data_IF_766133906323
#
_entry.id   IF_766133906323
#
_cell.length_a   1.000
_cell.length_b   1.000
_cell.length_c   1.000
_cell.angle_alpha   90.00
_cell.angle_beta   90.00
_cell.angle_gamma   90.00
#
_symmetry.space_group_name_H-M   'P 1'
#
loop_
_entity.id
_entity.type
_entity.pdbx_description
1 polymer ?
#
# COMPACT_ATOMS: atom_id res chain seq x y z
N UNK A 1 -12.19 -27.36 -10.85
CA UNK A 1 -10.62 -26.88 -10.62
C UNK A 1 -10.56 -25.41 -11.65
N UNK A 2 -10.87 -24.96 -12.60
CA UNK A 2 -10.74 -23.99 -13.09
C UNK A 2 -11.37 -22.61 -12.46
N UNK A 3 -12.85 -22.71 -11.62
CA UNK A 3 -13.06 -21.66 -10.91
C UNK A 3 -12.02 -21.29 -9.67
N UNK A 4 -11.70 -22.19 -8.95
CA UNK A 4 -10.92 -22.13 -7.81
C UNK A 4 -9.38 -20.98 -8.46
N UNK A 5 -8.96 -21.95 -9.80
CA UNK A 5 -7.89 -21.18 -10.41
C UNK A 5 -8.15 -19.64 -10.69
N UNK A 6 -9.46 -19.09 -10.95
CA UNK A 6 -9.68 -18.28 -11.51
C UNK A 6 -9.96 -16.84 -10.22
N UNK A 7 -10.73 -17.75 -8.96
CA UNK A 7 -10.49 -17.17 -7.51
C UNK A 7 -9.02 -16.74 -7.16
N UNK A 8 -8.43 -17.39 -7.39
CA UNK A 8 -6.87 -17.39 -7.00
C UNK A 8 -5.98 -16.32 -7.73
N UNK A 9 -6.06 -16.43 -8.88
CA UNK A 9 -5.70 -15.58 -10.37
C UNK A 9 -6.45 -13.80 -9.79
N UNK A 10 -7.12 -14.09 -9.34
CA UNK A 10 -8.40 -12.51 -8.57
C UNK A 10 -7.68 -12.23 -7.59
N UNK A 11 -7.31 -12.90 -6.56
CA UNK A 11 -6.77 -12.10 -5.22
C UNK A 11 -5.71 -11.66 -5.53
N UNK A 12 -4.36 -12.40 -6.63
CA UNK A 12 -3.19 -12.30 -6.96
C UNK A 12 -3.01 -10.65 -7.31
N UNK A 13 -4.24 -10.52 -8.44
CA UNK A 13 -4.14 -9.19 -9.12
C UNK A 13 -4.80 -7.79 -8.03
N UNK A 14 -5.90 -8.14 -7.19
CA UNK A 14 -5.75 -7.01 -6.25
C UNK A 14 -4.55 -7.04 -5.15
N UNK A 15 -4.31 -7.97 -4.62
CA UNK A 15 -2.97 -7.53 -4.19
C UNK A 15 -1.60 -7.13 -4.51
N UNK A 16 -1.59 -7.34 -5.83
CA UNK A 16 -0.59 -6.81 -7.09
C UNK A 16 -1.09 -5.02 -7.01
N UNK A 17 -2.13 -4.60 -7.08
CA UNK A 17 -2.91 -3.55 -7.30
C UNK A 17 -2.54 -2.23 -5.67
N UNK A 18 -2.34 -3.55 -4.86
CA UNK A 18 -2.61 -2.75 -3.73
C UNK A 18 -1.14 -2.61 -3.14
N UNK A 19 0.01 -3.10 -3.87
CA UNK A 19 1.46 -3.16 -3.55
C UNK A 19 1.53 -1.90 -4.14
N UNK A 20 1.42 -1.95 -5.44
CA UNK A 20 1.60 -0.60 -6.13
C UNK A 20 1.18 0.52 -5.78
N UNK A 21 -0.01 0.66 -5.80
CA UNK A 21 -0.41 2.13 -4.30
C UNK A 21 -0.09 2.24 -2.89
N UNK A 22 1.04 1.20 -3.07
CA UNK A 22 1.67 1.61 -1.47
C UNK A 22 2.79 1.82 -1.93
N UNK A 23 3.80 1.84 -2.91
CA UNK A 23 4.75 2.17 -3.34
C UNK A 23 5.46 2.95 -4.39
N UNK A 24 4.28 3.07 -5.33
CA UNK A 24 4.10 3.87 -6.14
C UNK A 24 4.18 5.58 -6.36
N UNK A 25 5.74 6.30 -7.24
CA UNK A 25 5.41 7.64 -6.93
C UNK A 25 3.79 8.23 -7.30
N UNK A 26 4.04 9.63 -6.67
CA UNK A 26 2.31 10.26 -6.95
C UNK A 26 2.26 11.10 -7.89
N UNK A 27 0.83 10.64 -8.73
CA UNK A 27 1.17 11.15 -10.36
C UNK A 27 1.59 10.07 -11.23
N UNK A 28 1.88 8.69 -10.93
CA UNK A 28 2.12 7.44 -11.87
C UNK A 28 0.88 6.66 -11.26
N UNK A 29 0.24 5.96 -13.11
CA UNK A 29 -1.73 5.43 -13.08
C UNK A 29 -0.97 4.10 -12.22
N UNK A 30 -1.59 3.16 -11.67
CA UNK A 30 -0.91 2.50 -11.14
C UNK A 30 -1.21 0.88 -12.45
N UNK A 31 -2.42 1.03 -13.32
CA UNK A 31 -2.71 0.36 -14.53
C UNK A 31 -1.52 0.53 -15.52
N UNK A 32 -1.15 1.62 -15.87
CA UNK A 32 0.54 1.85 -16.87
C UNK A 32 1.92 1.31 -16.10
N UNK A 33 1.94 1.55 -14.37
CA UNK A 33 3.37 1.04 -14.19
C UNK A 33 3.11 -0.80 -13.97
N UNK A 34 1.74 -1.33 -13.78
CA UNK A 34 1.30 -2.70 -13.86
C UNK A 34 1.72 -3.25 -15.05
N UNK A 35 1.30 -2.79 -16.22
CA UNK A 35 1.49 -3.13 -18.13
C UNK A 35 3.08 -3.01 -17.90
N UNK A 36 3.62 -1.99 -17.32
CA UNK A 36 5.33 -1.66 -18.05
C UNK A 36 5.89 -2.73 -16.86
N UNK A 37 5.45 -3.60 -15.95
CA UNK A 37 6.52 -3.85 -15.31
C UNK A 37 5.91 -5.82 -16.16
N UNK A 38 4.71 -5.96 -16.31
CA UNK A 38 4.59 -7.13 -17.09
C UNK A 38 5.03 -7.31 -18.27
N UNK A 39 5.73 -6.08 -18.75
CA UNK A 39 6.28 -6.51 -20.44
C UNK A 39 7.99 -6.62 -20.20
N UNK A 40 8.54 -6.41 -18.71
CA UNK A 40 9.77 -6.79 -18.74
C UNK A 40 9.98 -8.52 -18.31
N UNK A 41 11.11 -8.59 -19.03
CA UNK A 41 11.66 -9.88 -19.21
C UNK A 41 12.08 -10.45 -17.05
N UNK A 42 11.99 -11.72 -16.67
CA UNK A 42 12.77 -12.34 -15.86
C UNK A 42 14.06 -11.51 -15.20
N UNK A 43 14.95 -11.52 -15.99
CA UNK A 43 16.06 -10.73 -15.40
C UNK A 43 15.85 -9.22 -15.96
N UNK A 44 15.29 -8.87 -16.36
CA UNK A 44 15.12 -7.66 -16.16
C UNK A 44 14.45 -6.57 -14.86
N UNK A 45 13.38 -7.43 -14.56
CA UNK A 45 12.94 -7.56 -13.17
C UNK A 45 13.57 -7.88 -12.05
N UNK A 46 14.50 -8.55 -12.08
CA UNK A 46 15.84 -8.49 -11.19
C UNK A 46 16.55 -7.57 -11.05
N UNK A 47 16.40 -6.20 -11.77
CA UNK A 47 17.51 -5.38 -11.92
C UNK A 47 16.45 -4.08 -10.94
N UNK A 48 16.77 -4.06 -10.13
CA UNK A 48 16.25 -3.26 -9.04
C UNK A 48 15.86 -1.67 -9.84
N UNK A 49 16.88 -1.68 -10.71
CA UNK A 49 16.61 0.37 -11.14
C UNK A 49 15.95 0.33 -12.20
N UNK A 50 15.29 -1.13 -12.60
CA UNK A 50 14.56 -0.88 -13.78
C UNK A 50 13.04 -0.77 -13.19
N UNK A 51 13.04 -1.72 -11.63
CA UNK A 51 11.53 -1.85 -10.75
C UNK A 51 11.61 -0.07 -10.53
N UNK A 52 12.26 0.34 -9.79
CA UNK A 52 12.05 1.52 -8.98
C UNK A 52 11.95 2.87 -10.63
N UNK A 53 12.51 2.44 -11.82
CA UNK A 53 12.50 3.87 -12.51
C UNK A 53 10.61 3.48 -12.89
N UNK A 54 10.29 2.40 -12.83
CA UNK A 54 8.82 1.82 -13.35
C UNK A 54 7.67 2.55 -12.21
N UNK A 55 7.91 2.30 -11.20
CA UNK A 55 7.38 3.24 -9.96
C UNK A 55 7.27 4.68 -10.16
N UNK A 56 8.12 5.23 -11.01
CA UNK A 56 8.24 6.48 -11.04
C UNK A 56 9.29 7.44 -10.20
N UNK A 57 10.11 6.76 -9.65
CA UNK A 57 11.56 7.46 -9.05
C UNK A 57 12.60 7.51 -10.07
N UNK A 58 13.30 8.32 -9.80
CA UNK A 58 14.61 8.50 -10.50
C UNK A 58 15.84 7.43 -10.68
N UNK A 59 16.08 7.03 -11.56
CA UNK A 59 17.80 6.11 -11.43
C UNK A 59 18.82 6.85 -10.44
N UNK A 60 18.98 7.79 -9.98
CA UNK A 60 20.08 8.37 -8.61
C UNK A 60 19.81 6.97 -8.11
N UNK A 61 21.33 7.14 -7.26
CA UNK A 61 21.76 5.76 -6.39
C UNK A 61 21.40 6.34 -5.19
N UNK A 62 20.76 7.61 -4.92
CA UNK A 62 20.51 8.33 -3.44
C UNK A 62 18.85 7.70 -3.59
N UNK A 63 18.31 7.13 -4.62
CA UNK A 63 17.20 6.76 -4.00
C UNK A 63 17.03 5.40 -4.13
N UNK A 64 17.59 4.71 -4.13
CA UNK A 64 18.11 3.27 -4.00
C UNK A 64 18.52 2.86 -2.71
N UNK A 65 19.38 3.87 -1.91
CA UNK A 65 19.84 3.76 -0.95
C UNK A 65 18.48 4.22 0.33
N UNK A 66 17.48 5.31 -0.12
CA UNK A 66 16.63 5.74 0.38
C UNK A 66 15.57 4.39 0.57
N UNK A 67 14.80 4.54 2.21
CA UNK A 67 13.89 3.59 2.36
C UNK A 67 12.45 4.21 1.40
N UNK A 68 11.61 3.86 0.55
CA UNK A 68 10.58 3.80 0.31
C UNK A 68 9.11 3.68 1.04
N UNK A 69 9.00 4.32 2.71
CA UNK A 69 7.82 3.20 3.03
C UNK A 69 6.36 3.51 2.20
N UNK A 70 5.72 2.68 2.61
CA UNK A 70 4.26 1.96 2.28
C UNK A 70 3.29 3.22 2.71
N UNK A 71 2.69 3.75 1.78
CA UNK A 71 1.28 4.72 2.34
C UNK A 71 0.53 4.47 2.85
N UNK A 72 0.18 3.09 3.15
CA UNK A 72 -0.68 1.64 4.42
C UNK A 72 -2.07 1.31 3.38
N UNK A 73 -2.24 1.70 1.85
CA UNK A 73 -3.23 1.06 1.75
C UNK A 73 -3.82 -0.57 1.74
N UNK A 74 -2.85 -1.34 1.95
CA UNK A 74 -2.59 -2.87 2.06
C UNK A 74 -2.86 -3.10 3.41
N UNK A 75 -2.45 -2.52 4.27
CA UNK A 75 -2.85 -2.41 5.89
C UNK A 75 -4.05 -1.98 5.97
N UNK A 76 -4.82 -0.52 5.55
CA UNK A 76 -5.89 -0.27 5.91
C UNK A 76 -7.24 -1.12 4.77
N UNK A 77 -7.05 -1.79 3.65
CA UNK A 77 -7.27 -2.50 3.21
C UNK A 77 -8.21 -3.83 4.16
N UNK A 78 -7.16 -4.19 4.88
CA UNK A 78 -7.68 -5.40 5.41
C UNK A 78 -8.36 -4.77 6.96
N UNK A 79 -8.75 -3.94 7.01
CA UNK A 79 -9.71 -3.18 8.16
C UNK A 79 -11.38 -3.22 7.78
N UNK A 80 -12.20 -3.83 7.92
CA UNK A 80 -13.27 -4.05 6.84
C UNK A 80 -14.12 -2.87 7.35
N UNK A 81 -14.27 -2.39 8.36
CA UNK A 81 -14.67 -1.12 8.78
C UNK A 81 -14.65 -0.15 7.83
N UNK A 82 -13.76 0.30 7.21
CA UNK A 82 -13.40 0.95 6.19
C UNK A 82 -13.32 0.85 4.76
N UNK A 83 -14.15 2.22 4.34
CA UNK A 83 -14.65 2.59 2.92
C UNK A 83 -13.36 2.67 2.23
N UNK A 84 -13.71 2.44 1.20
CA UNK A 84 -12.17 3.26 0.17
C UNK A 84 -12.15 4.44 -0.11
N UNK A 85 -13.20 5.22 0.18
CA UNK A 85 -13.33 6.69 0.67
C UNK A 85 -12.20 7.02 1.73
N UNK A 86 -12.76 6.59 3.12
CA UNK A 86 -12.16 6.69 3.78
C UNK A 86 -10.72 6.48 4.06
N UNK A 87 -9.94 5.05 3.00
CA UNK A 87 -8.76 4.47 3.19
C UNK A 87 -7.91 6.14 2.12
N UNK A 88 -8.70 6.46 1.19
CA UNK A 88 -8.24 7.27 0.62
C UNK A 88 -7.90 8.87 1.62
N UNK A 89 -9.06 8.96 1.91
CA UNK A 89 -8.67 10.01 2.91
C UNK A 89 -7.72 9.93 3.76
N UNK A 90 -7.43 8.98 4.51
CA UNK A 90 -6.47 8.70 5.29
C UNK A 90 -4.81 8.73 4.66
N UNK A 91 -4.92 8.31 3.51
CA UNK A 91 -3.73 7.97 2.75
C UNK A 91 -3.22 9.45 2.15
N UNK A 92 -4.25 9.99 1.20
CA UNK A 92 -4.07 11.42 1.06
C UNK A 92 -3.60 12.58 2.08
N UNK A 93 -4.40 12.37 3.42
CA UNK A 93 -3.68 13.30 4.38
C UNK A 93 -2.65 12.79 5.19
N UNK A 94 -2.10 11.17 5.28
CA UNK A 94 -0.83 11.43 5.88
C UNK A 94 0.07 10.89 4.86
N UNK A 95 1.56 10.68 5.05
CA UNK A 95 2.57 10.66 3.93
C UNK A 95 3.13 9.24 4.01
N UNK A 96 3.00 8.00 5.17
CA UNK A 96 2.91 7.08 5.29
C UNK A 96 1.88 6.10 6.32
N UNK A 97 2.41 4.93 6.49
CA UNK A 97 1.69 4.45 7.61
C UNK A 97 2.54 4.59 8.78
N UNK A 98 3.42 4.83 8.63
CA UNK A 98 4.66 5.39 9.82
C UNK A 98 3.59 6.41 10.47
N UNK A 99 3.18 7.68 9.88
CA UNK A 99 2.77 8.87 9.89
C UNK A 99 0.96 8.58 11.17
N UNK A 100 0.89 7.36 10.16
CA UNK A 100 -1.20 7.05 10.30
C UNK A 100 -0.69 6.10 11.31
N UNK A 101 0.29 5.35 12.12
CA UNK A 101 0.44 5.12 13.25
C UNK A 101 0.43 5.76 14.58
N UNK A 102 0.89 6.97 14.53
CA UNK A 102 0.61 8.54 15.41
C UNK A 102 -0.47 9.22 15.22
N UNK A 103 -1.10 8.81 14.55
CA UNK A 103 -2.17 10.11 14.38
C UNK A 103 -3.04 9.84 15.63
N UNK A 104 -3.71 10.94 15.91
CA UNK A 104 -4.29 11.22 17.16
C UNK A 104 -6.17 10.71 16.94
N UNK A 105 -6.76 10.14 17.70
CA UNK A 105 -8.14 10.31 17.56
C UNK A 105 -8.81 11.61 17.49
N UNK A 106 -8.52 12.64 17.46
CA UNK A 106 -8.89 14.10 17.12
C UNK A 106 -8.23 14.37 16.13
N UNK A 107 -7.24 13.89 15.22
CA UNK A 107 -6.71 13.93 14.14
C UNK A 107 -7.43 13.27 13.31
N UNK A 108 -8.17 12.20 13.18
CA UNK A 108 -8.49 11.62 12.39
C UNK A 108 -10.55 11.87 12.78
N UNK A 109 -10.41 12.71 13.78
CA UNK A 109 -12.08 13.14 13.54
C UNK A 109 -11.87 14.27 12.75
N UNK A 110 -11.08 14.90 12.93
CA UNK A 110 -11.06 16.29 12.03
C UNK A 110 -11.47 16.17 10.33
N UNK A 111 -10.77 14.52 10.02
CA UNK A 111 -11.03 14.52 8.71
C UNK A 111 -12.13 13.70 8.22
N UNK A 112 -13.35 14.01 9.32
CA UNK A 112 -14.21 13.22 9.54
C UNK A 112 -14.90 11.51 9.14
N UNK A 113 -13.43 10.98 10.00
CA UNK A 113 -13.73 9.65 10.36
C UNK A 113 -14.48 9.26 11.51
N UNK A 114 -15.45 8.66 11.46
CA UNK A 114 -16.15 8.36 12.60
C UNK A 114 -15.40 7.62 13.67
N UNK A 115 -15.83 7.55 14.77
CA UNK A 115 -15.48 7.09 16.12
C UNK A 115 -15.49 5.60 16.01
N UNK A 116 -16.47 4.65 15.59
CA UNK A 116 -16.49 3.64 15.35
C UNK A 116 -15.49 3.19 13.97
N UNK A 117 -14.95 3.96 13.32
CA UNK A 117 -14.26 3.61 12.31
C UNK A 117 -12.51 3.80 12.66
N UNK A 118 -12.79 4.78 13.94
CA UNK A 118 -11.09 5.21 14.10
C UNK A 118 -11.13 3.77 15.23
N UNK A 119 -11.85 3.27 15.82
CA UNK A 119 -11.98 2.30 16.78
C UNK A 119 -11.01 0.89 16.02
N UNK A 120 -12.01 1.04 14.95
CA UNK A 120 -11.74 -0.52 14.10
C UNK A 120 -10.05 -0.05 13.53
N UNK A 121 -9.25 1.02 13.08
CA UNK A 121 -8.12 1.52 12.70
C UNK A 121 -7.27 0.94 13.71
N UNK A 122 -7.61 1.47 15.10
CA UNK A 122 -6.30 1.43 16.01
C UNK A 122 -6.53 -0.38 16.33
N UNK A 123 -7.45 -1.00 16.31
CA UNK A 123 -7.81 -2.07 16.91
C UNK A 123 -6.66 -2.93 15.66
N UNK A 124 -7.28 -2.52 14.38
CA UNK A 124 -6.56 -3.29 13.15
C UNK A 124 -4.83 -3.03 12.87
N UNK A 125 -4.31 -2.05 13.47
CA UNK A 125 -3.30 -1.86 13.31
C UNK A 125 -2.18 -2.44 14.70
N UNK A 126 -3.21 -2.34 15.83
CA UNK A 126 -2.54 -3.03 16.58
C UNK A 126 -2.23 -4.72 16.18
N UNK A 127 -3.40 -5.14 15.94
CA UNK A 127 -3.26 -6.55 15.57
C UNK A 127 -2.09 -7.01 14.62
N UNK A 128 -2.15 -6.16 13.75
CA UNK A 128 -0.75 -5.83 12.34
C UNK A 128 0.61 -6.17 13.12
N UNK A 129 0.33 -4.72 14.08
CA UNK A 129 1.98 -4.76 14.69
C UNK A 129 2.24 -5.88 15.50
N UNK A 130 1.63 -6.42 16.04
CA UNK A 130 1.79 -7.86 17.25
C UNK A 130 1.96 -8.94 16.11
N UNK A 131 1.39 -8.95 14.93
CA UNK A 131 1.49 -9.87 14.01
C UNK A 131 3.25 -10.07 13.57
N UNK A 132 3.63 -8.76 13.21
CA UNK A 132 4.70 -8.51 12.77
C UNK A 132 5.77 -8.57 13.67
N UNK A 133 5.76 -8.60 15.03
CA UNK A 133 6.52 -8.41 16.44
C UNK A 133 6.88 -9.77 16.55
N UNK A 134 5.40 -10.93 16.45
CA UNK A 134 5.82 -12.41 16.53
C UNK A 134 6.35 -12.91 15.25
N UNK A 135 6.68 -12.83 14.33
CA UNK A 135 7.14 -13.36 12.96
C UNK A 135 8.70 -12.86 12.92
N UNK A 136 9.27 -11.59 14.15
CA UNK A 136 10.50 -11.41 14.16
C UNK A 136 11.42 -12.70 15.25
#
# INVERSE_FOLDING_TARGET
VNMQVSELIWDLDEEEESFLKDYIDNGRDTDSVRRYLHSLSDSELLDIENVVVALGYSKSSSVLDNKIAAKGYRVLEKISKLTKKDIEKIVNTYKDISEIQEVTDEDLSAIKISKFKIKALRAGINRLKFTIEMQR
#
